data_IF_906330463062
#
_entry.id   IF_906330463062
#
_cell.length_a   1.000
_cell.length_b   1.000
_cell.length_c   1.000
_cell.angle_alpha   90.00
_cell.angle_beta   90.00
_cell.angle_gamma   90.00
#
_symmetry.space_group_name_H-M   'P 1'
#
loop_
_entity.id
_entity.type
_entity.pdbx_description
1 polymer ?
#
# COMPACT_ATOMS: atom_id res chain seq x y z
N UNK A 1 88.80 -29.47 3.69
CA UNK A 1 88.47 -28.28 2.09
C UNK A 1 86.99 -29.48 1.86
N UNK A 2 85.97 -28.30 1.83
CA UNK A 2 84.62 -29.04 1.10
C UNK A 2 84.30 -28.00 0.07
N UNK A 3 84.45 -28.10 -1.12
CA UNK A 3 84.83 -27.21 -2.33
C UNK A 3 82.97 -27.36 -2.73
N UNK A 4 82.04 -26.41 -3.19
CA UNK A 4 80.85 -26.19 -2.84
C UNK A 4 80.77 -26.47 -4.52
N UNK A 5 79.75 -27.11 -5.51
CA UNK A 5 79.37 -26.59 -6.17
C UNK A 5 77.82 -26.16 -6.73
N UNK A 6 78.59 -24.62 -7.00
CA UNK A 6 77.41 -24.01 -7.86
C UNK A 6 76.94 -24.46 -8.90
N UNK A 7 75.65 -24.69 -9.00
CA UNK A 7 74.55 -24.81 -9.92
C UNK A 7 74.84 -22.84 -10.63
N UNK A 8 75.00 -23.15 -12.08
CA UNK A 8 74.83 -22.13 -13.16
C UNK A 8 72.98 -22.55 -13.90
N UNK A 9 72.35 -21.39 -13.26
CA UNK A 9 70.79 -21.34 -14.02
C UNK A 9 71.42 -20.15 -15.52
N UNK A 10 71.59 -20.21 -16.55
CA UNK A 10 71.43 -19.71 -18.12
C UNK A 10 71.11 -18.31 -18.12
N UNK A 11 71.83 -17.55 -17.76
CA UNK A 11 71.14 -15.82 -17.79
C UNK A 11 69.62 -15.86 -18.56
N UNK A 12 69.94 -16.25 -20.02
CA UNK A 12 68.74 -16.28 -20.80
C UNK A 12 67.10 -16.14 -20.01
N UNK A 13 66.88 -17.32 -18.96
CA UNK A 13 66.06 -17.79 -18.72
C UNK A 13 65.40 -16.33 -17.73
N UNK A 14 66.21 -16.04 -17.09
CA UNK A 14 66.02 -14.73 -15.93
C UNK A 14 65.12 -13.21 -16.40
N UNK A 15 66.27 -13.51 -17.82
CA UNK A 15 65.68 -12.23 -18.60
C UNK A 15 64.17 -12.61 -19.26
N UNK A 16 63.63 -13.75 -19.63
CA UNK A 16 62.89 -14.28 -20.06
C UNK A 16 61.55 -13.84 -19.06
N UNK A 17 62.10 -14.74 -17.68
CA UNK A 17 61.04 -14.68 -16.81
C UNK A 17 60.36 -13.10 -16.29
N UNK A 18 61.86 -12.35 -16.26
CA UNK A 18 61.41 -11.22 -15.73
C UNK A 18 60.67 -9.93 -17.26
N UNK A 19 60.96 -10.37 -17.90
CA UNK A 19 60.32 -9.73 -19.04
C UNK A 19 58.38 -10.28 -19.34
N UNK A 20 58.56 -11.73 -18.87
CA UNK A 20 57.14 -12.26 -19.24
C UNK A 20 56.33 -11.03 -17.84
N UNK A 21 57.00 -11.04 -16.46
CA UNK A 21 56.06 -10.74 -15.57
C UNK A 21 55.76 -9.37 -16.03
N UNK A 22 56.66 -8.38 -16.15
CA UNK A 22 56.74 -7.10 -16.56
C UNK A 22 55.93 -6.70 -17.67
N UNK A 23 55.28 -7.74 -18.44
CA UNK A 23 54.27 -8.06 -19.10
C UNK A 23 52.89 -8.10 -18.63
N UNK A 24 52.73 -9.34 -17.66
CA UNK A 24 51.71 -9.81 -17.44
C UNK A 24 51.01 -8.64 -16.11
N UNK A 25 51.88 -7.69 -15.85
CA UNK A 25 51.70 -6.63 -14.52
C UNK A 25 51.22 -5.63 -15.36
N UNK A 26 51.29 -5.04 -16.60
CA UNK A 26 51.07 -3.78 -17.39
C UNK A 26 49.61 -4.52 -18.02
N UNK A 27 49.72 -5.82 -18.30
CA UNK A 27 48.22 -6.49 -19.25
C UNK A 27 47.30 -6.04 -17.95
N UNK A 28 47.48 -6.38 -16.42
CA UNK A 28 46.63 -6.16 -15.39
C UNK A 28 46.29 -4.88 -14.61
N UNK A 29 47.23 -4.36 -15.13
CA UNK A 29 46.91 -2.96 -14.85
C UNK A 29 46.40 -2.17 -16.00
N UNK A 30 46.39 -2.16 -17.42
CA UNK A 30 45.56 -1.90 -18.22
C UNK A 30 44.09 -2.54 -18.49
N UNK A 31 44.25 -3.62 -18.38
CA UNK A 31 42.57 -4.57 -17.70
C UNK A 31 41.84 -3.66 -16.42
N UNK A 32 42.73 -3.58 -15.33
CA UNK A 32 42.50 -2.76 -14.25
C UNK A 32 41.54 -1.58 -14.70
N UNK A 33 42.75 -0.78 -15.81
CA UNK A 33 41.92 0.71 -15.91
C UNK A 33 40.73 0.26 -16.74
N UNK A 34 41.31 -0.18 -17.60
CA UNK A 34 39.86 -0.38 -18.77
C UNK A 34 38.26 -0.63 -18.39
N UNK A 35 38.30 -1.64 -17.12
CA UNK A 35 37.30 -2.22 -16.65
C UNK A 35 36.78 -1.05 -15.53
N UNK A 36 38.32 0.04 -14.72
CA UNK A 36 36.88 0.84 -13.68
C UNK A 36 36.99 2.10 -14.94
N UNK A 37 37.60 2.53 -16.24
CA UNK A 37 36.84 3.56 -16.98
C UNK A 37 35.61 3.02 -17.75
N UNK A 38 35.38 1.67 -17.58
CA UNK A 38 34.14 1.54 -18.32
C UNK A 38 32.73 1.43 -17.39
N UNK A 39 33.06 1.17 -15.91
CA UNK A 39 32.15 1.09 -14.59
C UNK A 39 32.01 2.24 -14.59
N UNK A 40 32.80 3.26 -14.44
CA UNK A 40 32.41 4.63 -14.17
C UNK A 40 31.84 5.00 -15.17
N UNK A 41 31.55 4.95 -16.65
CA UNK A 41 30.96 4.93 -17.76
C UNK A 41 29.59 4.48 -17.51
N UNK A 42 29.53 3.07 -17.30
CA UNK A 42 28.27 3.13 -16.95
C UNK A 42 27.38 3.21 -16.27
N UNK A 43 27.98 3.72 -14.86
CA UNK A 43 27.33 4.35 -13.41
C UNK A 43 26.99 5.35 -13.82
N UNK A 44 27.88 6.65 -15.02
CA UNK A 44 27.69 7.61 -15.10
C UNK A 44 26.57 8.01 -16.22
N UNK A 45 26.45 7.07 -16.98
CA UNK A 45 25.20 6.72 -18.11
C UNK A 45 23.98 6.88 -17.60
N UNK A 46 23.73 8.19 -18.63
CA UNK A 46 21.62 8.29 -18.04
C UNK A 46 21.25 7.21 -18.43
N UNK A 47 21.94 6.14 -18.70
CA UNK A 47 20.78 4.50 -18.88
C UNK A 47 21.04 3.87 -17.17
N UNK A 48 21.90 4.27 -16.21
CA UNK A 48 22.15 3.65 -15.36
C UNK A 48 21.39 4.80 -14.13
N UNK A 49 19.51 4.99 -13.95
CA UNK A 49 19.25 5.17 -12.71
C UNK A 49 19.22 3.56 -12.12
N UNK A 50 20.28 4.18 -10.96
CA UNK A 50 20.13 3.24 -9.69
C UNK A 50 18.25 3.60 -9.35
N UNK A 51 17.50 2.22 -9.00
CA UNK A 51 16.40 2.43 -8.72
C UNK A 51 16.67 3.50 -7.19
N UNK A 52 15.86 4.47 -7.31
CA UNK A 52 16.22 5.15 -6.02
C UNK A 52 15.62 4.08 -5.02
N UNK A 53 15.95 4.44 -3.57
CA UNK A 53 15.30 3.60 -2.59
C UNK A 53 14.26 3.70 -2.25
N UNK A 54 13.12 4.18 -3.18
CA UNK A 54 11.87 4.45 -3.10
C UNK A 54 11.00 3.95 -4.48
N UNK A 55 11.68 3.14 -5.04
CA UNK A 55 11.17 2.55 -6.94
C UNK A 55 9.48 1.67 -6.30
N UNK A 56 9.14 1.48 -5.30
CA UNK A 56 7.51 1.01 -4.82
C UNK A 56 6.48 2.43 -4.72
N UNK A 57 7.44 4.09 -4.35
CA UNK A 57 6.87 4.77 -3.92
C UNK A 57 7.07 5.01 -2.29
N UNK A 58 6.41 5.62 -1.52
CA UNK A 58 6.34 6.05 0.19
C UNK A 58 4.75 6.09 0.64
N UNK A 59 4.86 6.40 1.96
CA UNK A 59 3.44 6.50 2.05
C UNK A 59 3.08 7.74 2.37
N UNK A 60 4.16 9.00 2.36
CA UNK A 60 4.03 10.01 2.61
C UNK A 60 4.22 10.94 0.89
N UNK A 61 4.31 10.24 -0.09
CA UNK A 61 4.69 10.80 -1.44
C UNK A 61 3.62 10.08 -2.40
N UNK A 62 2.92 9.03 -2.36
CA UNK A 62 2.32 7.94 -3.25
C UNK A 62 3.06 6.77 -3.11
N UNK A 63 2.39 5.73 -3.65
CA UNK A 63 2.66 4.53 -4.67
C UNK A 63 3.08 4.37 -6.01
N UNK A 64 3.69 3.81 -6.35
CA UNK A 64 3.87 3.63 -7.56
C UNK A 64 2.34 3.12 -8.48
N UNK A 65 1.43 2.72 -7.85
CA UNK A 65 -0.21 1.89 -7.82
C UNK A 65 -0.89 3.29 -8.08
N UNK A 66 -0.18 4.64 -7.83
CA UNK A 66 -1.31 5.67 -7.57
C UNK A 66 -0.60 6.88 -8.18
N UNK A 67 -0.12 6.44 -9.23
CA UNK A 67 0.55 7.94 -10.35
C UNK A 67 -0.44 8.46 -11.05
N UNK A 68 -1.49 8.35 -10.95
CA UNK A 68 -2.41 9.58 -11.86
C UNK A 68 -3.36 10.49 -10.89
N UNK A 69 -2.59 10.40 -9.63
CA UNK A 69 -3.21 11.41 -8.50
C UNK A 69 -2.36 12.58 -7.95
N UNK A 70 -3.43 13.32 -7.99
CA UNK A 70 -2.76 14.63 -6.94
C UNK A 70 -1.82 14.56 -5.64
N UNK A 71 -0.38 15.20 -5.93
CA UNK A 71 0.37 14.76 -4.41
C UNK A 71 -0.71 15.58 -3.62
N UNK A 72 -1.17 16.28 -2.79
CA UNK A 72 -2.08 16.84 -2.21
C UNK A 72 -3.16 15.27 -1.60
N UNK A 73 -3.38 14.27 -1.89
CA UNK A 73 -3.86 13.00 -1.29
C UNK A 73 -3.22 12.74 -0.75
N UNK A 74 -1.66 12.03 -0.81
CA UNK A 74 -0.76 11.71 0.31
C UNK A 74 -0.19 12.15 1.43
N UNK A 75 -0.95 13.74 1.82
CA UNK A 75 -0.73 14.22 3.22
C UNK A 75 -0.99 12.81 4.49
N UNK A 76 -0.21 13.20 5.25
CA UNK A 76 -0.41 12.09 5.90
C UNK A 76 -0.39 13.18 8.01
N UNK A 77 -1.60 12.04 8.90
CA UNK A 77 -1.73 13.14 9.88
C UNK A 77 -1.50 11.67 10.97
N UNK A 78 -1.82 12.52 12.53
CA UNK A 78 -1.32 11.49 13.34
C UNK A 78 -3.05 11.58 14.10
N UNK A 79 -3.91 10.45 14.39
CA UNK A 79 -4.86 9.84 14.16
C UNK A 79 -5.24 9.20 15.52
N UNK A 80 -5.69 9.71 16.67
CA UNK A 80 -6.54 8.58 17.75
C UNK A 80 -7.18 8.30 17.10
N UNK A 81 -7.24 7.03 17.60
CA UNK A 81 -8.32 5.96 17.40
C UNK A 81 -9.29 5.94 18.78
N UNK A 82 -11.12 6.00 17.76
CA UNK A 82 -12.01 5.90 18.88
C UNK A 82 -12.46 4.29 18.74
N UNK A 83 -13.61 4.18 19.84
CA UNK A 83 -14.46 2.84 19.79
C UNK A 83 -13.57 1.82 20.97
N UNK A 84 -12.53 2.36 21.16
CA UNK A 84 -11.74 1.38 22.92
C UNK A 84 -13.24 0.69 23.43
N UNK A 85 -12.88 -0.24 24.04
CA UNK A 85 -14.10 -1.03 25.06
C UNK A 85 -13.31 -0.63 26.73
N UNK A 86 -14.33 -0.07 27.41
CA UNK A 86 -14.41 -0.38 28.81
C UNK A 86 -15.31 -0.86 29.67
N UNK A 87 -14.84 -0.84 30.77
CA UNK A 87 -16.15 -1.64 32.08
C UNK A 87 -16.69 -0.22 32.76
N UNK A 88 -18.17 -0.73 32.94
CA UNK A 88 -18.98 -0.16 34.11
C UNK A 88 -18.45 -0.76 35.06
N UNK A 89 -19.33 -0.29 36.09
CA UNK A 89 -19.01 -0.44 37.65
C UNK A 89 -19.57 -2.51 37.85
N UNK A 90 -20.76 -2.43 37.06
CA UNK A 90 -21.89 -3.69 36.75
C UNK A 90 -20.96 -4.74 36.03
N UNK A 91 -19.41 -4.56 35.79
CA UNK A 91 -18.90 -5.23 34.59
C UNK A 91 -19.20 -5.37 33.47
N UNK A 92 -20.51 -4.66 33.01
CA UNK A 92 -20.93 -4.35 31.59
C UNK A 92 -20.02 -3.89 30.72
N UNK A 93 -19.86 -4.80 29.37
CA UNK A 93 -18.64 -3.81 28.21
C UNK A 93 -19.63 -2.78 27.73
N UNK A 94 -18.78 -1.50 27.54
CA UNK A 94 -19.15 -0.02 26.34
C UNK A 94 -18.08 -0.02 25.63
N UNK A 95 -18.78 0.83 24.63
CA UNK A 95 -17.89 1.38 23.60
C UNK A 95 -18.18 2.72 23.93
N UNK A 96 -16.67 3.47 24.02
CA UNK A 96 -16.23 5.10 23.59
C UNK A 96 -16.15 5.11 22.45
N UNK A 97 -17.60 5.91 22.18
CA UNK A 97 -17.20 6.58 20.89
C UNK A 97 -17.55 8.30 21.10
N UNK A 98 -16.78 8.91 20.08
CA UNK A 98 -17.07 10.40 20.57
C UNK A 98 -18.49 10.96 19.94
N UNK A 99 -18.95 11.86 20.84
CA UNK A 99 -20.59 12.24 20.69
C UNK A 99 -20.23 13.03 19.26
N UNK A 100 -18.88 13.82 19.22
CA UNK A 100 -18.80 14.52 17.90
C UNK A 100 -19.02 14.05 16.73
N UNK A 101 -18.70 12.77 16.53
CA UNK A 101 -18.35 11.92 15.41
C UNK A 101 -19.80 11.49 14.92
N UNK A 102 -20.21 11.21 13.43
CA UNK A 102 -20.81 10.14 13.11
C UNK A 102 -20.81 8.15 13.82
N UNK A 103 -21.68 8.15 14.43
CA UNK A 103 -21.87 6.51 14.49
C UNK A 103 -21.51 5.90 13.72
N UNK A 104 -21.17 4.47 12.99
CA UNK A 104 -20.49 3.92 11.84
C UNK A 104 -21.00 2.26 12.81
N UNK A 105 -21.69 1.91 13.90
CA UNK A 105 -21.69 1.08 14.47
C UNK A 105 -22.93 0.84 15.94
N UNK A 106 -23.38 -0.27 16.12
CA UNK A 106 -24.03 -0.43 17.44
C UNK A 106 -25.70 -0.76 16.91
N UNK A 107 -26.54 -0.25 17.82
CA UNK A 107 -27.80 -1.45 16.65
C UNK A 107 -28.48 -0.24 15.86
N UNK A 108 -28.63 -1.37 14.39
CA UNK A 108 -29.05 -0.72 13.35
C UNK A 108 -29.98 0.44 13.66
N UNK A 109 -29.74 1.50 13.21
CA UNK A 109 -30.76 2.85 12.95
C UNK A 109 -30.40 3.90 11.53
N UNK A 110 -31.49 4.07 10.83
CA UNK A 110 -31.48 5.31 9.51
C UNK A 110 -30.02 6.03 9.80
N UNK A 111 -29.78 6.66 11.20
CA UNK A 111 -28.91 7.69 10.93
C UNK A 111 -27.34 6.79 10.92
N UNK A 112 -26.95 5.37 11.58
CA UNK A 112 -25.81 4.88 11.35
C UNK A 112 -25.90 4.48 9.28
N UNK A 113 -27.06 3.91 9.35
CA UNK A 113 -27.08 3.67 7.58
C UNK A 113 -27.12 4.51 6.54
N UNK A 114 -27.05 6.26 7.11
CA UNK A 114 -27.03 7.37 6.54
C UNK A 114 -25.49 8.02 6.51
N UNK A 115 -24.80 7.28 7.53
CA UNK A 115 -23.53 8.01 7.61
C UNK A 115 -22.46 7.06 7.13
N UNK A 116 -23.10 5.75 6.88
CA UNK A 116 -22.15 4.61 5.66
C UNK A 116 -23.00 5.06 4.35
N UNK A 117 -23.94 5.23 4.09
CA UNK A 117 -23.75 6.04 2.23
C UNK A 117 -23.49 7.36 1.96
N UNK A 118 -23.16 8.02 3.22
CA UNK A 118 -22.26 9.44 2.60
C UNK A 118 -20.76 8.90 2.66
N UNK A 119 -20.22 7.67 3.77
CA UNK A 119 -19.04 7.31 3.80
C UNK A 119 -18.78 7.04 2.09
N UNK A 120 -20.01 5.75 1.51
CA UNK A 120 -19.25 4.84 0.68
C UNK A 120 -20.01 5.18 -1.08
N UNK A 121 -20.90 6.08 -1.10
CA UNK A 121 -22.17 5.81 -1.68
C UNK A 121 -21.41 6.46 -3.20
N UNK A 122 -20.35 6.97 -3.37
CA UNK A 122 -19.38 8.02 -4.58
C UNK A 122 -18.43 7.13 -4.88
N UNK A 123 -18.24 5.70 -4.50
CA UNK A 123 -17.15 4.90 -4.17
C UNK A 123 -16.35 4.80 -5.70
N UNK A 124 -17.43 4.75 -6.66
CA UNK A 124 -17.42 4.37 -8.47
C UNK A 124 -17.22 5.93 -9.27
N UNK A 125 -16.52 6.02 -9.77
CA UNK A 125 -16.50 7.16 -10.77
C UNK A 125 -15.62 6.47 -12.51
N UNK A 126 -15.99 7.56 -12.92
CA UNK A 126 -15.66 7.42 -14.33
C UNK A 126 -14.02 7.38 -14.96
N UNK A 127 -13.00 6.95 -15.50
CA UNK A 127 -11.69 6.54 -15.22
C UNK A 127 -11.51 7.56 -16.82
N UNK A 128 -11.06 8.14 -17.04
CA UNK A 128 -10.75 8.87 -18.46
C UNK A 128 -9.66 7.45 -19.49
N UNK A 129 -9.70 7.68 -20.49
CA UNK A 129 -8.90 6.52 -21.22
C UNK A 129 -7.69 6.73 -21.09
N UNK A 130 -6.77 7.68 -21.00
CA UNK A 130 -5.65 8.30 -20.90
C UNK A 130 -5.03 7.53 -19.91
N UNK A 131 -6.30 7.93 -18.44
CA UNK A 131 -5.57 7.44 -17.16
C UNK A 131 -5.58 5.77 -17.37
N UNK A 132 -6.81 5.19 -17.87
CA UNK A 132 -6.90 3.70 -18.21
C UNK A 132 -5.38 3.24 -18.38
N UNK A 133 -5.28 3.96 -20.08
CA UNK A 133 -3.86 3.27 -20.17
C UNK A 133 -2.60 3.36 -19.17
N UNK A 134 -2.95 4.06 -18.45
CA UNK A 134 -1.57 4.68 -17.66
C UNK A 134 -1.51 3.70 -16.29
N UNK A 135 -2.70 3.72 -15.83
CA UNK A 135 -2.85 2.38 -14.78
C UNK A 135 -2.77 0.92 -15.27
N UNK A 136 -3.01 0.52 -16.64
CA UNK A 136 -3.21 -0.81 -16.46
C UNK A 136 -2.78 -1.29 -17.74
N UNK A 137 -1.81 -0.24 -18.63
CA UNK A 137 -1.37 -0.80 -19.90
C UNK A 137 -2.15 -1.21 -20.92
N UNK A 138 -1.43 -1.84 -21.77
CA UNK A 138 -2.07 -2.80 -22.79
C UNK A 138 -3.66 -3.47 -22.02
N UNK A 139 -3.61 -4.18 -20.96
CA UNK A 139 -4.63 -4.97 -20.43
C UNK A 139 -5.97 -3.80 -20.31
N UNK A 140 -5.89 -2.42 -20.52
CA UNK A 140 -7.09 -1.75 -20.00
C UNK A 140 -8.02 -2.22 -21.03
N UNK A 141 -7.99 -2.51 -22.04
CA UNK A 141 -9.28 -3.00 -22.87
C UNK A 141 -9.93 -3.75 -21.91
N UNK A 142 -9.61 -4.62 -21.37
CA UNK A 142 -10.42 -5.55 -20.20
C UNK A 142 -11.27 -4.95 -19.64
N UNK A 143 -11.01 -3.31 -19.04
CA UNK A 143 -11.44 -3.23 -18.15
C UNK A 143 -12.73 -1.91 -18.48
N UNK A 144 -12.78 -1.99 -19.64
CA UNK A 144 -14.29 -1.11 -20.51
C UNK A 144 -15.21 -1.55 -19.57
N UNK A 145 -16.19 -0.37 -19.74
CA UNK A 145 -16.92 -0.62 -18.83
C UNK A 145 -18.44 -0.24 -19.87
N UNK A 146 -18.84 -1.59 -20.32
CA UNK A 146 -19.93 -2.37 -21.12
C UNK A 146 -21.09 -1.23 -21.41
N UNK A 147 -21.75 -1.32 -20.09
CA UNK A 147 -22.69 -0.64 -18.81
C UNK A 147 -23.13 0.89 -19.41
N UNK A 148 -21.90 1.25 -19.10
CA UNK A 148 -21.95 2.67 -19.13
C UNK A 148 -21.22 3.93 -19.61
N UNK A 149 -20.79 2.91 -20.75
CA UNK A 149 -19.55 3.55 -21.49
C UNK A 149 -18.27 3.53 -20.36
N UNK A 150 -16.94 3.84 -21.48
CA UNK A 150 -15.81 3.90 -20.72
C UNK A 150 -14.86 3.41 -19.35
N UNK A 151 -14.61 3.83 -18.64
CA UNK A 151 -14.11 2.92 -17.71
C UNK A 151 -14.86 3.22 -16.53
N UNK A 152 -15.09 2.31 -15.72
CA UNK A 152 -15.56 2.29 -14.36
C UNK A 152 -14.27 2.35 -12.83
N UNK A 153 -13.70 3.23 -12.35
CA UNK A 153 -13.01 2.62 -11.29
C UNK A 153 -13.21 3.39 -9.56
N UNK A 154 -12.44 2.78 -8.90
CA UNK A 154 -12.20 3.41 -7.39
C UNK A 154 -11.50 3.50 -6.67
N UNK A 155 -11.12 3.93 -5.69
CA UNK A 155 -10.23 3.80 -4.72
C UNK A 155 -10.69 2.83 -3.76
N UNK A 156 -9.48 1.71 -3.88
CA UNK A 156 -9.66 0.53 -3.39
C UNK A 156 -10.35 0.32 -1.62
N UNK A 157 -10.12 1.70 -0.88
CA UNK A 157 -10.61 2.02 0.48
C UNK A 157 -11.81 1.86 0.40
N UNK A 158 -12.71 2.65 -0.09
CA UNK A 158 -14.01 2.39 -0.49
C UNK A 158 -14.34 1.17 -0.56
N UNK A 159 -14.05 0.13 -1.65
CA UNK A 159 -14.51 -0.77 -1.90
C UNK A 159 -14.40 -1.56 -0.46
N UNK A 160 -13.55 -1.69 0.52
CA UNK A 160 -13.10 -2.36 1.58
C UNK A 160 -14.14 -1.65 2.39
N UNK A 161 -14.43 -0.54 2.57
CA UNK A 161 -15.72 0.37 3.49
C UNK A 161 -17.00 -0.51 2.88
N UNK A 162 -16.92 -0.46 2.12
CA UNK A 162 -18.41 -0.86 1.22
C UNK A 162 -18.50 -2.55 1.61
N UNK A 163 -17.57 -3.16 1.66
CA UNK A 163 -17.54 -4.80 2.26
C UNK A 163 -17.22 -4.97 3.43
N UNK A 164 -17.27 -3.65 4.50
CA UNK A 164 -17.22 -4.04 5.37
C UNK A 164 -18.92 -3.29 6.22
N UNK A 165 -19.19 -2.69 5.46
CA UNK A 165 -21.10 -2.09 5.54
C UNK A 165 -21.73 -3.41 5.74
N UNK A 166 -21.49 -4.10 4.74
CA UNK A 166 -22.26 -5.47 4.36
C UNK A 166 -22.44 -6.21 5.12
N UNK A 167 -20.79 -6.54 5.71
CA UNK A 167 -20.40 -7.61 6.90
C UNK A 167 -21.43 -7.16 8.50
N UNK A 168 -21.27 -5.24 8.28
CA UNK A 168 -22.38 -5.17 9.56
C UNK A 168 -22.95 -5.19 9.64
N UNK A 169 -23.80 -5.37 8.25
CA UNK A 169 -25.24 -5.94 8.15
C UNK A 169 -25.59 -6.56 8.25
N UNK A 170 -24.77 -7.72 7.83
CA UNK A 170 -24.96 -9.69 8.37
C UNK A 170 -24.92 -9.54 9.75
N UNK A 171 -24.58 -8.78 10.95
CA UNK A 171 -25.39 -9.54 12.22
C UNK A 171 -26.53 -8.82 12.37
N UNK A 172 -27.19 -8.21 11.77
CA UNK A 172 -28.48 -8.07 12.18
C UNK A 172 -29.12 -8.19 11.19
N UNK A 173 -29.86 -9.38 10.65
CA UNK A 173 -30.55 -9.91 9.34
C UNK A 173 -32.08 -9.81 9.51
N UNK A 174 -32.27 -10.05 10.68
CA UNK A 174 -33.39 -9.15 11.40
C UNK A 174 -34.34 -7.54 10.61
N UNK A 175 -33.07 -6.99 10.69
CA UNK A 175 -33.34 -5.70 10.28
C UNK A 175 -32.92 -5.29 8.77
N UNK A 176 -32.03 -6.04 8.60
CA UNK A 176 -31.54 -5.71 6.77
C UNK A 176 -32.15 -7.03 5.64
N UNK A 177 -33.87 -7.42 5.97
CA UNK A 177 -34.19 -8.36 5.07
C UNK A 177 -34.05 -8.52 3.62
N UNK A 178 -33.88 -7.66 2.88
CA UNK A 178 -33.59 -7.87 1.52
C UNK A 178 -31.86 -7.46 1.11
N UNK A 179 -31.22 -7.41 1.98
CA UNK A 179 -29.81 -7.92 1.61
C UNK A 179 -29.14 -9.04 1.14
N UNK A 180 -30.42 -10.03 1.64
CA UNK A 180 -29.49 -11.45 1.34
C UNK A 180 -30.33 -11.79 -0.35
N UNK A 181 -30.22 -10.36 -1.24
CA UNK A 181 -31.16 -10.59 -2.37
C UNK A 181 -30.11 -10.54 -3.35
N UNK A 182 -29.01 -9.68 -3.15
CA UNK A 182 -28.21 -9.23 -3.84
C UNK A 182 -27.00 -9.95 -3.95
N UNK A 183 -25.92 -10.47 -2.98
CA UNK A 183 -25.44 -11.30 -2.64
C UNK A 183 -25.61 -12.12 -2.03
N UNK A 184 -24.70 -13.58 -2.25
CA UNK A 184 -24.36 -14.82 -1.50
C UNK A 184 -23.50 -14.43 -1.19
N UNK A 185 -23.05 -16.30 -0.03
CA UNK A 185 -22.20 -16.35 1.26
C UNK A 185 -21.01 -16.16 0.37
N UNK A 186 -20.51 -16.92 -0.65
CA UNK A 186 -19.26 -16.75 -1.67
C UNK A 186 -18.91 -14.99 -1.50
N UNK A 187 -20.05 -13.94 -2.05
CA UNK A 187 -19.57 -13.05 -1.71
C UNK A 187 -19.03 -11.77 -0.25
N UNK A 188 -19.69 -12.79 0.66
CA UNK A 188 -19.84 -12.59 2.05
C UNK A 188 -18.12 -12.90 2.40
N UNK A 189 -18.00 -13.86 2.15
CA UNK A 189 -16.51 -14.66 2.25
C UNK A 189 -15.13 -14.13 1.11
N UNK A 190 -15.58 -13.12 0.09
CA UNK A 190 -14.80 -12.66 -0.65
C UNK A 190 -14.71 -10.90 0.18
N UNK A 191 -15.71 -10.91 0.40
CA UNK A 191 -15.65 -9.58 1.12
C UNK A 191 -14.33 -9.52 2.30
N UNK A 192 -14.73 -11.15 3.66
CA UNK A 192 -13.35 -11.00 4.33
C UNK A 192 -12.43 -11.18 3.81
N UNK A 193 -12.19 -11.92 2.79
CA UNK A 193 -10.77 -12.06 2.04
C UNK A 193 -9.68 -11.15 1.77
N UNK A 194 -10.93 -9.60 0.91
CA UNK A 194 -9.99 -8.39 0.60
C UNK A 194 -9.88 -7.86 1.75
N UNK A 195 -11.11 -7.48 2.83
CA UNK A 195 -10.62 -7.01 4.44
C UNK A 195 -9.17 -7.17 4.76
N UNK A 196 -8.95 -8.57 4.93
CA UNK A 196 -8.10 -9.42 5.37
C UNK A 196 -6.85 -8.80 4.63
N UNK A 197 -6.94 -9.50 3.40
CA UNK A 197 -5.69 -8.80 2.61
C UNK A 197 -5.12 -7.15 2.54
N UNK A 198 -6.09 -6.48 2.36
CA UNK A 198 -6.17 -4.98 2.56
C UNK A 198 -5.32 -4.79 3.92
N UNK A 199 -5.76 -5.03 5.22
CA UNK A 199 -5.33 -4.79 6.87
C UNK A 199 -3.54 -5.26 6.51
N UNK A 200 -3.22 -6.50 6.28
CA UNK A 200 -1.82 -7.06 5.79
C UNK A 200 -0.94 -5.83 4.65
N UNK A 201 -1.64 -5.92 3.67
CA UNK A 201 -1.24 -4.72 2.81
C UNK A 201 -0.89 -3.25 3.37
N UNK A 202 -1.84 -2.89 4.32
CA UNK A 202 -1.59 -1.32 5.23
C UNK A 202 -0.82 -1.87 6.35
N UNK A 203 -0.66 -2.85 6.66
CA UNK A 203 -0.12 -3.33 8.28
C UNK A 203 0.67 -1.70 8.92
N UNK A 204 0.11 -1.43 10.25
CA UNK A 204 0.22 -1.08 10.97
C UNK A 204 1.67 -1.06 11.99
N UNK A 205 2.06 -0.83 12.49
CA UNK A 205 3.13 -1.45 13.01
C UNK A 205 3.13 -0.83 14.30
N UNK A 206 2.41 -0.09 14.95
CA UNK A 206 1.70 0.97 16.48
C UNK A 206 1.24 -0.37 16.67
N UNK A 207 2.33 -0.15 18.11
CA UNK A 207 2.39 -0.77 19.53
C UNK A 207 0.79 -1.08 19.92
N UNK A 208 0.17 -1.90 20.18
CA UNK A 208 -1.34 -1.52 20.89
C UNK A 208 -0.63 -2.59 22.24
N UNK A 209 -0.88 -0.85 23.25
CA UNK A 209 -0.36 -2.10 24.76
C UNK A 209 -2.14 -2.74 25.51
N UNK A 210 -1.55 -3.72 26.40
CA UNK A 210 -2.40 -4.07 26.87
C UNK A 210 -2.32 -3.03 28.19
N UNK A 211 -3.81 -2.65 28.67
CA UNK A 211 -3.61 -1.98 29.94
C UNK A 211 -4.50 -2.65 31.04
N UNK A 212 -4.49 -2.62 32.34
CA UNK A 212 -5.85 -2.95 33.34
C UNK A 212 -6.60 -2.35 33.29
N UNK A 213 -7.54 -2.46 33.80
CA UNK A 213 -9.23 -2.21 33.71
C UNK A 213 -10.14 -2.78 34.40
N UNK A 214 -10.09 -1.72 35.96
CA UNK A 214 -10.54 -2.12 37.38
C UNK A 214 -12.26 -2.81 37.11
N UNK A 215 -12.73 -2.53 36.47
CA UNK A 215 -14.20 -3.38 36.53
C UNK A 215 -14.67 -4.68 35.05
N UNK A 216 -13.33 -4.74 34.59
CA UNK A 216 -13.31 -5.35 33.53
C UNK A 216 -13.44 -7.29 34.18
N UNK A 217 -14.06 -8.10 33.82
CA UNK A 217 -14.22 -9.50 34.66
C UNK A 217 -12.89 -10.43 34.36
N UNK A 218 -12.67 -11.36 35.21
CA UNK A 218 -11.49 -11.88 34.52
C UNK A 218 -9.97 -11.47 35.21
N UNK A 219 -8.64 -10.95 34.34
CA UNK A 219 -7.63 -10.51 34.68
C UNK A 219 -7.48 -9.33 34.81
N UNK A 220 -8.43 -8.59 34.47
CA UNK A 220 -8.54 -7.22 34.05
C UNK A 220 -7.47 -6.48 33.09
N UNK A 221 -6.63 -7.67 32.47
CA UNK A 221 -6.01 -6.76 31.26
C UNK A 221 -6.64 -7.15 30.28
N UNK A 222 -6.84 -5.57 29.04
CA UNK A 222 -7.51 -5.89 27.88
C UNK A 222 -6.63 -4.86 26.79
N UNK A 223 -6.54 -5.46 25.65
CA UNK A 223 -5.65 -4.38 24.53
C UNK A 223 -6.41 -3.30 24.87
N UNK A 224 -5.68 -2.18 24.90
CA UNK A 224 -6.41 -0.53 24.49
C UNK A 224 -6.07 -0.18 23.31
N UNK A 225 -7.06 -0.41 22.39
CA UNK A 225 -7.16 0.41 21.18
C UNK A 225 -7.34 1.82 20.98
N UNK A 226 -7.19 2.47 21.64
CA UNK A 226 -7.32 3.77 21.52
C UNK A 226 -6.11 4.09 21.35
N UNK A 227 -5.21 3.81 20.73
CA UNK A 227 -3.75 4.59 20.29
C UNK A 227 -3.90 5.39 19.06
N UNK A 228 -2.50 6.31 18.94
CA UNK A 228 -1.91 6.78 18.12
C UNK A 228 -1.65 6.61 16.70
N UNK A 229 -1.86 6.61 15.54
CA UNK A 229 -1.56 6.13 14.29
C UNK A 229 -1.12 7.22 13.67
N UNK A 230 -0.41 6.66 12.38
CA UNK A 230 -0.19 7.29 11.58
C UNK A 230 -1.13 6.94 10.03
N UNK A 231 -2.10 8.06 9.78
CA UNK A 231 -2.64 7.75 8.63
C UNK A 231 -2.37 8.93 7.53
N UNK A 232 -2.60 8.14 6.72
CA UNK A 232 -3.06 9.34 5.14
C UNK A 232 -4.29 10.23 5.39
N UNK A 233 -4.34 11.60 5.05
CA UNK A 233 -5.65 12.23 5.25
C UNK A 233 -6.98 11.82 4.60
N UNK A 234 -7.93 10.69 5.58
CA UNK A 234 -8.54 10.04 4.81
C UNK A 234 -9.91 11.20 3.77
N UNK A 235 -9.90 12.60 4.67
CA UNK A 235 -10.69 13.50 4.33
C UNK A 235 -10.41 13.88 3.08
N UNK A 236 -9.17 13.69 2.54
CA UNK A 236 -8.78 14.64 1.14
C UNK A 236 -9.34 13.25 0.25
N UNK A 237 -9.20 12.14 0.43
CA UNK A 237 -9.31 11.12 -0.42
C UNK A 237 -11.09 11.05 -0.45
N UNK A 238 -11.70 10.97 0.72
CA UNK A 238 -12.54 11.19 0.92
C UNK A 238 -13.47 12.24 -0.58
N UNK A 239 -13.29 13.47 -0.01
CA UNK A 239 -13.55 14.65 -0.91
C UNK A 239 -12.81 14.98 -2.41
N UNK A 240 -11.91 14.22 -2.72
CA UNK A 240 -11.70 13.77 -3.98
C UNK A 240 -12.10 12.73 -4.75
N UNK A 241 -13.07 11.97 -4.27
CA UNK A 241 -13.82 10.94 -4.35
C UNK A 241 -15.40 11.04 -5.01
N UNK A 242 -15.57 12.27 -4.01
CA UNK A 242 -16.70 13.10 -4.48
C UNK A 242 -16.97 13.99 -5.49
N UNK A 243 -15.63 14.34 -5.46
CA UNK A 243 -15.31 15.74 -6.63
C UNK A 243 -15.59 14.51 -8.40
N UNK A 244 -15.01 13.77 -8.03
CA UNK A 244 -15.01 12.64 -9.25
C UNK A 244 -16.11 11.77 -10.20
N UNK A 245 -16.64 11.70 -9.07
CA UNK A 245 -17.96 10.98 -8.88
C UNK A 245 -19.23 11.87 -9.75
N UNK A 246 -19.34 13.26 -8.87
CA UNK A 246 -20.31 14.35 -9.42
C UNK A 246 -19.68 15.46 -9.38
N UNK A 247 -18.33 15.78 -9.04
CA UNK A 247 -18.20 17.45 -9.17
C UNK A 247 -17.31 17.81 -10.03
N UNK A 248 -16.72 18.59 -9.96
CA UNK A 248 -15.90 19.75 -10.44
C UNK A 248 -14.71 18.59 -11.47
N UNK A 249 -14.24 17.50 -10.70
CA UNK A 249 -13.31 16.73 -11.25
C UNK A 249 -13.93 15.53 -12.68
N UNK A 250 -15.15 15.99 -12.33
CA UNK A 250 -15.93 14.46 -13.53
C UNK A 250 -15.31 14.34 -14.91
N UNK A 251 -15.16 13.23 -14.95
CA UNK A 251 -14.78 12.73 -16.51
C UNK A 251 -15.92 12.65 -17.39
N UNK A 252 -16.29 12.76 -18.06
CA UNK A 252 -17.31 12.39 -19.12
C UNK A 252 -17.19 10.58 -19.82
N UNK A 253 -18.02 10.14 -19.74
CA UNK A 253 -18.14 8.91 -20.45
C UNK A 253 -17.79 8.39 -22.10
N UNK A 254 -17.02 7.72 -22.35
CA UNK A 254 -17.02 7.39 -23.91
C UNK A 254 -18.07 6.22 -24.06
N UNK A 255 -18.59 6.42 -25.06
CA UNK A 255 -19.75 5.29 -25.41
C UNK A 255 -18.75 4.79 -26.32
N UNK A 256 -18.41 3.32 -26.43
CA UNK A 256 -17.82 2.93 -27.55
C UNK A 256 -18.73 2.24 -28.04
N UNK A 257 -18.63 2.71 -29.99
CA UNK A 257 -19.62 1.91 -30.37
C UNK A 257 -19.46 0.78 -31.05
#
# INVERSE_FOLDING_TARGET
MATEKRFYEPLPQLLRRRTGQAILSLLSLILGVFAGVAAVRFLSSPAFKPAGPHGFGTFEHGFATEQILPNDLYQIEQRRFSGDVDWLPSGEEVMNLPPSEPAYVGDPTPAIDKAWDELVGHRYWSIAESEAKSLWGVNHVQYRDHVKGGYTGGFDVFHMLHCLDMMRQRLSPEYYLHMHAYSGMEHDMHCIEQIRQRLQCSADSTITPAKYFEHKPGWGMYVDSAQVHTCRNFQNLWIYTQERSNGSLKVPRIQWQ
#
